data_IF_392236421962
#
_entry.id   IF_392236421962
#
_cell.length_a   1.000
_cell.length_b   1.000
_cell.length_c   1.000
_cell.angle_alpha   90.00
_cell.angle_beta   90.00
_cell.angle_gamma   90.00
#
_symmetry.space_group_name_H-M   'P 1'
#
loop_
_entity.id
_entity.type
_entity.pdbx_description
1 polymer ?
#
# COMPACT_ATOMS: atom_id res chain seq x y z
N UNK A 1 13.63 -13.90 3.49
CA UNK A 1 11.97 -14.40 3.68
C UNK A 1 11.30 -13.15 3.22
N UNK A 2 10.49 -12.75 2.18
CA UNK A 2 9.58 -11.88 1.71
C UNK A 2 8.45 -11.77 3.09
N UNK A 3 8.37 -10.36 3.84
CA UNK A 3 7.55 -10.33 5.02
C UNK A 3 6.45 -9.46 4.52
N UNK A 4 6.35 -8.82 3.51
CA UNK A 4 5.16 -8.21 3.04
C UNK A 4 5.08 -8.11 1.96
N UNK A 5 3.81 -8.45 1.35
CA UNK A 5 3.45 -8.08 -0.36
C UNK A 5 3.02 -6.47 -0.81
N UNK A 6 3.32 -5.80 -1.06
CA UNK A 6 2.47 -4.47 -2.26
C UNK A 6 1.89 -4.32 -3.07
N UNK A 7 1.12 -4.56 -2.80
CA UNK A 7 0.21 -4.21 -4.07
C UNK A 7 0.47 -3.07 -4.92
N UNK A 8 0.36 -2.81 -5.74
CA UNK A 8 -0.13 -1.32 -6.01
C UNK A 8 -1.36 -1.82 -7.81
N UNK A 9 -2.13 -0.97 -7.62
CA UNK A 9 -2.93 -1.45 -8.58
C UNK A 9 -3.04 0.16 -9.43
N UNK A 10 -2.68 -0.32 -10.81
CA UNK A 10 -2.71 1.03 -11.70
C UNK A 10 -3.34 0.90 -12.76
N UNK A 11 -3.84 2.44 -12.83
CA UNK A 11 -5.11 2.66 -13.90
C UNK A 11 -4.99 3.66 -14.20
N UNK A 12 -4.46 4.38 -15.61
CA UNK A 12 -4.48 5.71 -16.09
C UNK A 12 -3.32 6.51 -14.70
N UNK A 13 -2.28 5.92 -14.60
CA UNK A 13 -2.06 6.51 -13.04
C UNK A 13 -0.31 7.62 -13.55
N UNK A 14 -0.06 7.53 -15.39
CA UNK A 14 1.16 8.19 -15.59
C UNK A 14 1.86 9.15 -14.62
N UNK A 15 1.24 10.15 -14.42
CA UNK A 15 1.80 11.53 -13.77
C UNK A 15 2.22 11.35 -12.54
N UNK A 16 1.71 9.74 -11.83
CA UNK A 16 2.22 9.54 -10.10
C UNK A 16 2.75 8.60 -9.80
N UNK A 17 2.93 7.67 -10.79
CA UNK A 17 2.87 6.22 -10.60
C UNK A 17 4.36 6.09 -10.12
N UNK A 18 5.41 6.76 -10.71
CA UNK A 18 6.77 6.67 -10.62
C UNK A 18 7.22 7.25 -9.00
N UNK A 19 7.06 8.30 -8.67
CA UNK A 19 6.57 8.84 -7.33
C UNK A 19 6.44 8.28 -6.26
N UNK A 20 5.13 7.05 -6.46
CA UNK A 20 4.75 6.09 -6.18
C UNK A 20 5.18 5.06 -5.43
N UNK A 21 5.89 4.60 -6.51
CA UNK A 21 6.87 3.47 -6.80
C UNK A 21 8.27 3.82 -6.19
N UNK A 22 8.83 4.89 -6.28
CA UNK A 22 10.29 5.34 -5.87
C UNK A 22 9.99 5.67 -3.81
N UNK A 23 9.06 6.13 -3.70
CA UNK A 23 8.40 5.72 -2.42
C UNK A 23 8.48 4.86 -1.66
N UNK A 24 8.02 3.73 -2.16
CA UNK A 24 7.94 2.57 -1.94
C UNK A 24 9.12 1.47 -2.02
N UNK A 25 10.34 1.80 -2.86
CA UNK A 25 11.21 1.85 -2.99
C UNK A 25 12.73 2.60 -2.23
N UNK A 26 12.12 3.42 -1.57
CA UNK A 26 12.87 3.61 -0.26
C UNK A 26 12.69 3.75 1.12
N UNK A 27 11.58 2.38 1.05
CA UNK A 27 11.44 1.52 2.37
C UNK A 27 12.72 1.32 2.90
N UNK A 28 12.81 2.08 4.52
CA UNK A 28 14.07 1.44 5.22
C UNK A 28 14.33 -0.18 5.60
N UNK A 29 13.02 -0.72 5.72
CA UNK A 29 12.82 -2.19 5.50
C UNK A 29 12.86 -2.64 4.26
N UNK A 30 13.79 -3.78 4.10
CA UNK A 30 14.19 -4.57 2.42
C UNK A 30 12.98 -5.82 2.31
N UNK A 31 12.53 -6.16 3.23
CA UNK A 31 12.19 -7.71 3.58
C UNK A 31 10.65 -7.69 2.67
N UNK A 32 10.36 -7.07 1.59
CA UNK A 32 9.33 -6.83 0.32
C UNK A 32 8.89 -7.27 -0.50
N UNK A 33 8.30 -7.63 -1.44
CA UNK A 33 8.14 -7.69 -2.39
C UNK A 33 6.96 -6.37 -3.07
N UNK A 34 7.10 -6.27 -4.43
CA UNK A 34 5.99 -4.89 -4.87
C UNK A 34 5.49 -5.58 -6.13
N UNK A 35 4.32 -5.25 -6.17
CA UNK A 35 3.09 -6.30 -7.19
C UNK A 35 2.19 -4.75 -8.03
N UNK A 36 2.78 -4.61 -9.24
CA UNK A 36 2.38 -3.53 -9.95
C UNK A 36 1.43 -4.59 -10.73
N UNK A 37 -0.35 -4.15 -10.91
CA UNK A 37 -1.04 -4.31 -11.47
C UNK A 37 -1.86 -3.65 -12.72
N UNK A 38 -1.23 -3.44 -13.56
CA UNK A 38 -1.41 -2.42 -14.57
C UNK A 38 -3.47 -3.30 -14.84
N UNK A 39 -4.47 -2.37 -14.81
CA UNK A 39 -5.87 -2.78 -15.05
C UNK A 39 -6.17 -1.95 -16.21
N UNK A 40 -5.35 -2.31 -17.87
CA UNK A 40 -5.50 -1.98 -18.90
C UNK A 40 -5.58 -0.68 -19.20
N UNK A 41 -4.08 0.16 -18.66
CA UNK A 41 -3.65 1.30 -19.33
C UNK A 41 -3.36 1.11 -20.40
N UNK A 42 -3.95 3.13 -20.91
CA UNK A 42 -3.29 3.39 -22.40
C UNK A 42 -2.95 4.96 -22.26
N UNK A 43 -2.45 5.33 -21.09
CA UNK A 43 -1.91 6.64 -21.36
C UNK A 43 -0.07 6.46 -20.66
N UNK A 44 0.55 5.36 -21.04
CA UNK A 44 1.61 4.86 -20.54
C UNK A 44 2.53 4.27 -19.43
N UNK A 45 1.27 4.25 -18.70
CA UNK A 45 1.51 3.63 -17.31
C UNK A 45 2.12 2.38 -17.21
N UNK A 46 1.64 1.36 -18.27
CA UNK A 46 2.19 -0.19 -18.43
C UNK A 46 3.80 -0.12 -18.92
N UNK A 47 4.17 0.82 -20.08
CA UNK A 47 5.11 1.20 -19.77
C UNK A 47 6.32 1.40 -18.91
N UNK A 48 5.74 2.17 -17.80
CA UNK A 48 6.24 2.59 -16.63
C UNK A 48 6.35 1.14 -15.68
N UNK A 49 5.08 0.47 -15.44
CA UNK A 49 5.72 -0.54 -14.43
C UNK A 49 6.62 -1.73 -15.20
N UNK A 50 7.11 -1.87 -16.31
CA UNK A 50 7.72 -2.43 -16.84
C UNK A 50 8.97 -2.21 -16.82
N UNK A 51 9.28 -0.58 -17.13
CA UNK A 51 10.70 -0.23 -16.97
C UNK A 51 11.07 -0.56 -15.13
N UNK A 52 10.29 -0.50 -14.30
CA UNK A 52 11.01 -0.82 -12.90
C UNK A 52 10.69 -2.02 -12.59
N UNK A 53 10.30 -2.99 -13.00
CA UNK A 53 10.45 -4.11 -13.40
C UNK A 53 11.79 -5.07 -13.46
N UNK A 54 11.98 -4.27 -14.99
CA UNK A 54 13.38 -4.79 -15.42
C UNK A 54 14.80 -4.33 -14.91
N UNK A 55 14.41 -3.38 -13.94
CA UNK A 55 15.74 -2.66 -12.88
C UNK A 55 15.34 -2.93 -11.42
N UNK A 56 14.59 -3.64 -10.90
CA UNK A 56 14.11 -3.74 -9.70
C UNK A 56 13.61 -5.56 -9.82
N UNK A 57 14.64 -6.51 -9.04
CA UNK A 57 14.18 -7.44 -8.98
C UNK A 57 12.93 -8.30 -7.93
N UNK A 58 12.39 -7.34 -7.31
CA UNK A 58 11.44 -7.40 -6.20
C UNK A 58 10.44 -6.99 -6.60
N UNK A 59 10.31 -6.28 -7.81
CA UNK A 59 9.12 -5.63 -8.63
C UNK A 59 8.61 -7.24 -9.87
N UNK A 60 7.47 -7.26 -9.40
CA UNK A 60 6.23 -8.07 -10.53
C UNK A 60 5.40 -7.17 -11.21
N UNK A 61 4.84 -7.32 -12.11
CA UNK A 61 3.77 -6.77 -13.15
C UNK A 61 2.90 -7.87 -13.78
N UNK A 62 1.62 -8.05 -13.37
CA UNK A 62 0.53 -7.84 -14.26
C UNK A 62 -0.09 -6.95 -14.98
N UNK A 63 -0.13 -7.31 -16.34
CA UNK A 63 -1.20 -6.17 -17.06
C UNK A 63 -2.02 -7.36 -17.26
N UNK A 64 -3.20 -6.74 -17.43
CA UNK A 64 -4.67 -7.23 -17.68
C UNK A 64 -5.53 -6.70 -18.26
N UNK A 65 -7.16 -7.18 -18.71
CA UNK A 65 -7.98 -5.95 -19.09
C UNK A 65 -8.63 -5.57 -18.01
N UNK A 66 -9.16 -4.56 -18.22
CA UNK A 66 -9.91 -3.42 -17.34
C UNK A 66 -11.07 -4.26 -16.73
N UNK A 67 -10.99 -4.50 -15.67
CA UNK A 67 -11.82 -4.96 -14.32
C UNK A 67 -12.24 -4.23 -13.26
N UNK A 68 -11.43 -3.23 -12.85
CA UNK A 68 -11.93 -2.26 -11.87
C UNK A 68 -10.71 -2.68 -10.95
N UNK A 69 -10.33 -1.12 -10.03
CA UNK A 69 -9.64 -1.26 -8.57
C UNK A 69 -9.85 -2.95 -7.54
N UNK A 70 -10.93 -3.44 -7.54
CA UNK A 70 -10.67 -4.61 -6.63
C UNK A 70 -10.27 -5.97 -7.75
N UNK A 71 -10.85 -6.03 -9.17
CA UNK A 71 -10.30 -6.71 -10.01
C UNK A 71 -8.55 -6.62 -9.52
N UNK A 72 -7.93 -5.33 -9.99
CA UNK A 72 -6.86 -5.36 -9.67
C UNK A 72 -5.93 -5.65 -8.63
N UNK A 73 -6.50 -5.33 -7.37
CA UNK A 73 -5.91 -5.42 -5.56
C UNK A 73 -6.30 -7.27 -5.94
N UNK A 74 -7.30 -8.26 -6.24
CA UNK A 74 -7.37 -9.50 -6.47
C UNK A 74 -6.41 -9.82 -7.37
N UNK A 75 -6.06 -9.39 -8.47
CA UNK A 75 -5.41 -10.02 -9.33
C UNK A 75 -3.46 -10.56 -8.43
N UNK A 76 -3.39 -8.98 -8.03
CA UNK A 76 -2.32 -8.78 -6.95
C UNK A 76 -2.35 -10.33 -5.74
N UNK A 77 -3.33 -9.81 -5.19
CA UNK A 77 -3.24 -10.66 -3.98
C UNK A 77 -3.26 -12.67 -4.28
N UNK A 78 -3.29 -12.89 -5.27
CA UNK A 78 -3.42 -14.63 -6.07
C UNK A 78 -2.00 -14.44 -5.96
N UNK A 79 -1.27 -13.78 -6.33
CA UNK A 79 0.35 -14.44 -6.45
C UNK A 79 1.09 -13.64 -5.50
N UNK A 80 0.66 -12.57 -4.04
CA UNK A 80 1.19 -12.14 -2.81
C UNK A 80 1.71 -13.13 -2.04
N UNK A 81 3.05 -13.48 -1.86
CA UNK A 81 3.88 -14.34 -1.24
C UNK A 81 3.99 -13.71 0.19
N UNK A 82 4.14 -12.88 0.61
CA UNK A 82 4.69 -12.16 2.19
C UNK A 82 3.41 -12.75 3.34
N UNK A 83 3.94 -12.95 4.34
CA UNK A 83 3.31 -12.93 5.41
C UNK A 83 2.13 -11.70 5.28
N UNK A 84 2.43 -10.57 5.56
CA UNK A 84 1.49 -9.70 5.48
C UNK A 84 1.21 -9.17 4.26
N UNK A 85 0.04 -7.82 3.55
CA UNK A 85 -0.46 -7.79 2.00
C UNK A 85 -0.75 -6.06 2.58
N UNK A 86 -0.05 -5.55 1.61
CA UNK A 86 -0.82 -3.76 1.89
C UNK A 86 -0.98 -3.12 0.70
N UNK A 87 -2.00 -2.80 0.05
CA UNK A 87 -2.10 -2.24 -1.13
C UNK A 87 -2.13 -0.40 -0.67
N UNK A 88 -1.57 -0.09 -1.82
CA UNK A 88 -0.84 1.26 -2.04
C UNK A 88 -1.77 2.03 -3.16
N UNK A 89 -2.24 2.86 -3.55
CA UNK A 89 -2.93 3.72 -4.68
C UNK A 89 -1.94 4.10 -5.29
N UNK A 90 -2.27 4.17 -6.76
CA UNK A 90 -1.01 4.66 -7.66
C UNK A 90 -0.86 6.40 -7.27
N UNK A 91 -1.51 6.84 -6.88
CA UNK A 91 -0.97 8.20 -6.76
C UNK A 91 -0.78 8.68 -5.20
N UNK A 92 -0.46 7.93 -4.21
CA UNK A 92 -0.16 7.99 -3.17
C UNK A 92 1.53 7.78 -3.23
N UNK A 93 1.71 8.47 -1.94
CA UNK A 93 3.24 8.62 -1.26
C UNK A 93 3.17 7.89 -0.08
N UNK A 94 4.12 6.66 0.17
CA UNK A 94 4.60 6.46 1.94
C UNK A 94 5.41 7.44 2.69
N UNK A 95 5.88 7.14 3.88
CA UNK A 95 6.57 7.64 4.47
C UNK A 95 8.16 6.42 4.54
N UNK A 96 9.32 6.93 4.38
CA UNK A 96 10.29 5.56 3.93
C UNK A 96 10.75 4.83 5.14
N UNK A 97 10.02 5.32 6.61
CA UNK A 97 9.90 3.96 7.62
C UNK A 97 8.38 3.50 7.61
N UNK A 98 7.62 3.59 7.02
CA UNK A 98 6.41 3.22 7.19
C UNK A 98 6.52 1.72 7.03
N UNK A 99 6.72 0.90 6.77
CA UNK A 99 6.98 -0.76 7.17
C UNK A 99 7.72 -1.00 7.94
N UNK A 100 9.35 -0.59 8.43
CA UNK A 100 9.44 -0.67 9.48
C UNK A 100 8.75 -0.73 10.72
N UNK A 101 7.98 0.49 10.97
CA UNK A 101 7.42 1.35 11.42
C UNK A 101 5.98 0.14 11.86
N UNK A 102 5.50 -0.12 11.25
CA UNK A 102 3.93 -0.75 11.14
C UNK A 102 4.46 -2.48 11.50
N UNK A 103 5.41 -3.14 11.24
CA UNK A 103 5.96 -4.30 11.30
C UNK A 103 6.25 -4.86 12.93
N UNK A 104 6.85 -3.73 13.11
CA UNK A 104 7.51 -3.36 14.86
C UNK A 104 6.27 -3.84 15.51
N UNK A 105 5.26 -2.91 15.53
CA UNK A 105 3.72 -2.53 16.42
C UNK A 105 2.74 -4.23 15.99
N UNK A 106 3.06 -4.37 14.42
CA UNK A 106 2.14 -5.94 14.37
C UNK A 106 2.65 -6.85 15.40
N UNK A 107 3.91 -7.32 15.20
CA UNK A 107 4.95 -8.24 16.32
C UNK A 107 4.93 -8.22 17.51
N UNK A 108 4.66 -6.57 18.05
CA UNK A 108 4.44 -6.59 19.40
C UNK A 108 3.59 -6.93 20.11
N UNK A 109 2.24 -6.00 19.40
CA UNK A 109 0.91 -6.30 19.59
C UNK A 109 0.37 -7.72 19.22
N UNK A 110 0.94 -8.41 18.55
CA UNK A 110 0.03 -9.61 18.11
C UNK A 110 -0.73 -9.47 17.14
N UNK A 111 -0.82 -8.35 16.35
CA UNK A 111 -2.19 -8.15 15.84
C UNK A 111 -1.95 -8.44 14.31
N UNK A 112 -3.25 -8.84 13.76
CA UNK A 112 -3.46 -9.29 12.48
C UNK A 112 -3.57 -7.80 11.18
N UNK A 113 -4.10 -6.97 12.16
CA UNK A 113 -4.31 -5.31 11.11
C UNK A 113 -3.81 -4.12 11.89
N UNK A 114 -2.62 -3.27 10.76
CA UNK A 114 -2.17 -2.17 11.00
C UNK A 114 -2.83 -0.82 10.46
N UNK A 115 -3.52 0.24 11.34
CA UNK A 115 -3.94 1.48 10.31
C UNK A 115 -3.32 2.52 10.56
N UNK A 116 -1.96 3.02 9.16
CA UNK A 116 -1.67 3.92 10.04
C UNK A 116 -3.06 5.44 9.26
N UNK A 117 -2.27 6.52 9.92
CA UNK A 117 -3.22 7.95 8.92
C UNK A 117 -2.50 8.48 7.77
N UNK A 118 -3.65 8.78 6.99
CA UNK A 118 -3.61 9.27 5.94
C UNK A 118 -3.37 11.21 5.69
N UNK A 119 -2.46 11.59 5.25
CA UNK A 119 -2.46 13.06 5.14
C UNK A 119 -3.00 13.13 3.52
N UNK A 120 -3.59 13.83 3.24
CA UNK A 120 -3.75 14.77 1.84
C UNK A 120 -2.84 15.71 1.84
N UNK A 121 -2.47 16.24 0.27
CA UNK A 121 -1.62 17.30 0.41
C UNK A 121 -2.47 17.78 -1.19
N UNK A 122 -2.55 19.08 -1.36
CA UNK A 122 -3.28 19.77 -2.37
C UNK A 122 -2.26 19.92 -3.51
N UNK A 123 -0.94 20.03 -3.06
CA UNK A 123 0.26 20.14 -4.57
C UNK A 123 1.25 19.28 -3.58
N UNK A 124 2.14 18.63 -5.07
CA UNK A 124 3.02 17.90 -5.29
C UNK A 124 4.31 18.33 -4.15
N UNK A 125 4.70 19.49 -4.38
CA UNK A 125 5.60 20.05 -3.99
C UNK A 125 5.51 20.03 -2.31
N UNK A 126 4.37 19.86 -1.79
CA UNK A 126 4.13 19.67 -0.42
C UNK A 126 4.32 18.28 0.06
N UNK A 127 4.81 17.61 -0.26
CA UNK A 127 4.98 15.90 -0.51
C UNK A 127 6.46 15.67 -0.02
N UNK A 128 7.80 16.78 -0.58
CA UNK A 128 8.80 16.31 -0.20
C UNK A 128 9.20 17.50 0.48
N UNK A 129 8.07 18.35 1.22
CA UNK A 129 8.58 18.86 3.06
C UNK A 129 7.96 17.87 4.12
N UNK A 130 7.54 16.54 3.55
CA UNK A 130 6.67 16.11 4.77
C UNK A 130 7.51 15.06 5.25
N UNK A 131 9.28 15.12 5.57
CA UNK A 131 10.05 14.26 5.76
C UNK A 131 9.92 14.16 7.32
N UNK A 132 9.40 14.89 7.94
CA UNK A 132 9.00 14.77 9.67
C UNK A 132 7.57 14.50 9.95
N UNK A 133 7.12 13.16 9.15
CA UNK A 133 6.21 13.10 10.15
C UNK A 133 6.23 12.54 11.49
N UNK A 134 5.56 13.10 12.27
CA UNK A 134 6.13 12.72 13.42
C UNK A 134 5.01 11.61 13.52
N UNK A 135 5.23 10.58 13.70
CA UNK A 135 4.48 9.36 13.84
C UNK A 135 4.39 9.47 15.53
N UNK A 136 3.06 9.99 15.66
CA UNK A 136 2.57 9.73 16.89
C UNK A 136 2.28 8.58 17.70
N UNK A 137 2.95 8.00 18.27
CA UNK A 137 2.32 6.60 19.17
C UNK A 137 0.74 6.75 19.53
N UNK A 138 -0.18 6.78 18.44
CA UNK A 138 -1.17 6.62 18.47
C UNK A 138 -1.71 4.49 18.14
N UNK A 139 -1.10 4.03 18.95
CA UNK A 139 -1.83 2.94 18.61
C UNK A 139 -3.13 2.08 19.00
N UNK A 140 -3.83 2.20 18.53
CA UNK A 140 -5.39 1.31 18.85
C UNK A 140 -5.83 0.43 18.95
N UNK A 141 -5.46 -0.86 19.62
CA UNK A 141 -5.51 -2.20 19.55
C UNK A 141 -7.27 -2.32 19.53
N UNK A 142 -7.94 -2.73 18.61
CA UNK A 142 -9.23 -3.09 18.81
C UNK A 142 -9.66 -4.31 18.39
N UNK A 143 -10.34 -4.88 18.93
CA UNK A 143 -10.66 -6.37 17.79
C UNK A 143 -11.82 -6.28 16.99
N UNK A 144 -12.02 -7.25 15.64
CA UNK A 144 -12.51 -7.29 14.56
C UNK A 144 -14.03 -6.82 15.04
N UNK A 145 -14.76 -7.40 15.82
CA UNK A 145 -15.83 -6.94 16.52
C UNK A 145 -16.42 -5.82 16.71
N UNK A 146 -15.15 -4.90 17.77
CA UNK A 146 -15.25 -3.50 18.16
C UNK A 146 -15.29 -2.84 16.41
N UNK A 147 -14.24 -2.90 15.17
CA UNK A 147 -13.81 -2.33 13.80
C UNK A 147 -15.09 -2.44 13.25
N UNK A 148 -15.84 -3.49 13.32
CA UNK A 148 -17.54 -4.18 12.29
C UNK A 148 -18.66 -3.04 13.15
N UNK A 149 -18.42 -2.84 14.75
CA UNK A 149 -19.63 -1.80 15.29
C UNK A 149 -19.10 -0.30 14.99
N UNK A 150 -18.20 -0.12 14.52
CA UNK A 150 -17.28 1.61 14.59
C UNK A 150 -17.95 1.46 13.18
N UNK A 151 -17.59 0.65 12.14
CA UNK A 151 -18.53 1.09 10.82
C UNK A 151 -19.76 0.88 10.59
N UNK A 152 -20.74 0.28 11.27
CA UNK A 152 -22.03 0.26 11.31
C UNK A 152 -22.62 1.78 11.81
N UNK A 153 -22.06 1.88 13.13
CA UNK A 153 -22.80 3.28 13.86
C UNK A 153 -21.86 4.69 13.19
N UNK A 154 -21.14 4.61 11.97
CA UNK A 154 -20.34 5.94 11.07
C UNK A 154 -19.94 6.76 11.70
N UNK A 155 -18.91 6.12 13.17
CA UNK A 155 -17.94 6.10 12.98
C UNK A 155 -16.51 6.53 12.97
N UNK A 156 -15.88 7.37 12.02
CA UNK A 156 -14.53 7.18 11.78
C UNK A 156 -14.19 6.25 10.48
N UNK A 157 -15.78 6.62 9.57
CA UNK A 157 -16.13 5.55 8.35
C UNK A 157 -14.79 5.39 7.52
N UNK A 158 -14.01 6.92 7.50
CA UNK A 158 -12.93 7.10 6.29
C UNK A 158 -12.06 6.16 6.73
N UNK A 159 -11.27 5.72 8.27
CA UNK A 159 -10.63 5.14 8.81
C UNK A 159 -10.29 3.68 8.20
N UNK A 160 -11.41 3.36 7.79
CA UNK A 160 -11.44 1.79 8.23
C UNK A 160 -12.26 1.17 6.62
N UNK A 161 -12.68 2.08 5.49
CA UNK A 161 -13.42 1.96 4.72
C UNK A 161 -12.33 1.32 3.55
N UNK A 162 -11.35 2.05 3.37
CA UNK A 162 -9.86 2.27 2.56
C UNK A 162 -8.92 1.23 2.94
N UNK A 163 -8.64 0.25 2.04
CA UNK A 163 -7.68 -0.65 2.11
C UNK A 163 -6.63 -0.04 1.83
N UNK A 164 -6.30 1.18 1.34
CA UNK A 164 -4.87 2.35 1.28
C UNK A 164 -4.05 2.35 2.16
N UNK A 165 -3.07 1.86 2.51
CA UNK A 165 -1.97 2.41 3.80
C UNK A 165 -2.23 1.28 4.93
N UNK A 166 -2.65 0.30 4.89
CA UNK A 166 -2.91 -0.92 5.92
C UNK A 166 -2.16 -2.26 5.53
N UNK A 167 -1.94 -2.99 6.58
CA UNK A 167 -1.34 -4.26 6.62
C UNK A 167 -2.37 -4.85 6.97
N UNK A 168 -2.54 -6.18 6.47
CA UNK A 168 -2.94 -6.99 6.92
C UNK A 168 -2.74 -8.33 6.42
N UNK A 169 -2.39 -8.91 7.76
CA UNK A 169 -1.92 -10.70 7.49
C UNK A 169 -2.38 -11.53 6.62
N UNK A 170 -1.65 -12.13 6.05
CA UNK A 170 -1.55 -12.77 4.87
C UNK A 170 -2.29 -14.38 5.47
N UNK A 171 -3.63 -14.71 5.14
CA UNK A 171 -3.56 -16.37 5.73
C UNK A 171 -3.86 -17.15 4.42
N UNK A 172 -2.95 -16.60 3.17
CA UNK A 172 -3.08 -18.03 2.47
C UNK A 172 -2.30 -19.37 3.12
#
# INVERSE_FOLDING_TARGET
MITVSIIIPVYQGKSYLKRCIDSVLAQSCQEYEIILVDDGSTDGSAEICDEYAEKQKTITVIHKENGGLSSARNAGLEIASGEYVMFIDADDVVHSKMLETELKVLKEENADIFICGLKRFAEIEEVDTCAELQIKNCVEIQSGLEIESKLFCGQNVEKYISCCGKLFKNYK
#
